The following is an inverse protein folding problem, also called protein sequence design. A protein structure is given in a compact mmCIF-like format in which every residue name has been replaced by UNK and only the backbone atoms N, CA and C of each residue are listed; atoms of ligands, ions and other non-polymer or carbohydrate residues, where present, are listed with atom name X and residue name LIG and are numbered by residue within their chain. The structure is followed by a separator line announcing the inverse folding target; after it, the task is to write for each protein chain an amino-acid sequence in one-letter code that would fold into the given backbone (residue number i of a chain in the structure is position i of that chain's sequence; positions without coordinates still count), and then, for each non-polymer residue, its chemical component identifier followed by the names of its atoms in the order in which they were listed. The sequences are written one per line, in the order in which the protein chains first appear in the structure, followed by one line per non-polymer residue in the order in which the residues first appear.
data_IF_968881699303
#
_entry.id   IF_968881699303
#
_cell.length_a   1.000
_cell.length_b   1.000
_cell.length_c   1.000
_cell.angle_alpha   90.00
_cell.angle_beta   90.00
_cell.angle_gamma   90.00
#
_symmetry.space_group_name_H-M   'P 1'
#
loop_
_entity.id
_entity.type
_entity.pdbx_description
1 polymer ?
#
# COMPACT_ATOMS: atom_id res chain seq x y z
N UNK A 1 -5.04 27.73 15.50
CA UNK A 1 -3.90 28.08 14.45
C UNK A 1 -2.73 27.94 15.48
N UNK A 2 -2.87 27.88 16.70
CA UNK A 2 -1.46 27.97 17.60
C UNK A 2 -1.27 26.21 17.75
N UNK A 3 -2.28 25.07 17.43
CA UNK A 3 -1.83 23.69 17.55
C UNK A 3 -0.75 23.61 16.34
N UNK A 4 -1.00 23.62 14.99
CA UNK A 4 -0.47 23.67 13.85
C UNK A 4 0.65 24.06 14.06
N UNK A 5 1.04 25.21 14.30
CA UNK A 5 1.96 26.03 14.81
C UNK A 5 3.48 25.26 15.52
N UNK A 6 2.28 24.73 16.73
CA UNK A 6 3.08 23.89 17.68
C UNK A 6 3.97 22.79 17.63
N UNK A 7 3.24 21.75 16.51
CA UNK A 7 3.66 20.97 15.51
C UNK A 7 4.71 21.58 14.27
N UNK A 8 4.59 22.40 13.46
CA UNK A 8 5.74 22.66 12.74
C UNK A 8 7.18 23.54 13.93
N UNK A 9 6.89 23.94 14.81
CA UNK A 9 7.80 23.88 15.77
C UNK A 9 8.81 22.94 16.26
N UNK A 10 7.89 21.70 16.47
CA UNK A 10 8.45 20.49 16.97
C UNK A 10 9.19 19.94 16.06
N UNK A 11 8.77 19.74 14.83
CA UNK A 11 9.22 19.28 13.63
C UNK A 11 9.94 19.79 13.13
N UNK A 12 10.48 21.00 13.35
CA UNK A 12 11.78 21.92 13.41
C UNK A 12 12.56 21.50 14.24
N UNK A 13 12.84 21.50 15.45
CA UNK A 13 13.57 21.35 16.86
C UNK A 13 13.84 19.64 16.78
N UNK A 14 13.20 18.69 16.30
CA UNK A 14 13.46 17.22 16.42
C UNK A 14 13.69 16.91 14.74
N UNK A 15 13.75 17.33 13.73
CA UNK A 15 13.52 16.94 12.40
C UNK A 15 13.89 15.49 12.11
N UNK A 16 15.24 15.01 12.59
CA UNK A 16 15.54 13.81 12.35
C UNK A 16 14.81 12.78 13.27
N UNK A 17 13.86 12.85 14.39
CA UNK A 17 13.14 12.23 14.99
C UNK A 17 11.89 12.64 14.21
N UNK A 18 11.69 13.52 13.91
CA UNK A 18 10.22 13.52 13.09
C UNK A 18 10.45 12.86 11.96
N UNK A 19 11.23 12.48 11.01
CA UNK A 19 11.78 11.79 9.83
C UNK A 19 11.96 10.50 10.49
N UNK A 20 12.44 9.95 10.96
CA UNK A 20 12.17 9.01 12.23
C UNK A 20 10.88 8.22 11.92
N UNK A 21 9.46 8.74 12.76
CA UNK A 21 8.76 8.82 13.51
C UNK A 21 7.57 8.84 11.96
N UNK A 22 7.81 9.02 10.96
CA UNK A 22 7.55 9.42 9.58
C UNK A 22 7.52 7.96 8.70
N UNK A 23 9.07 7.42 8.54
CA UNK A 23 9.45 6.54 8.04
C UNK A 23 8.56 5.04 9.06
N UNK A 24 8.87 5.18 10.50
CA UNK A 24 8.48 4.22 11.03
C UNK A 24 7.11 4.02 10.99
N UNK A 25 6.43 4.97 10.85
CA UNK A 25 4.74 4.99 11.01
C UNK A 25 4.16 4.24 9.37
N UNK A 26 4.76 4.39 8.37
CA UNK A 26 5.04 3.91 7.25
C UNK A 26 5.56 2.82 7.11
N UNK A 27 6.15 2.20 7.41
CA UNK A 27 6.93 0.44 7.80
C UNK A 27 5.67 0.07 8.79
N UNK A 28 5.35 0.54 9.57
CA UNK A 28 4.53 -0.15 10.41
C UNK A 28 2.75 -0.73 9.93
N UNK A 29 2.81 0.57 8.70
CA UNK A 29 1.20 0.75 8.50
C UNK A 29 1.39 -0.87 7.82
N UNK A 30 2.48 -1.38 6.69
CA UNK A 30 2.21 -2.38 6.07
C UNK A 30 2.31 -3.99 6.78
N UNK A 31 2.54 -3.86 8.23
CA UNK A 31 1.70 -4.94 9.14
C UNK A 31 0.48 -5.05 9.54
N UNK A 32 -0.27 -3.61 9.58
CA UNK A 32 -1.13 -3.53 10.57
C UNK A 32 -2.18 -2.37 9.30
N UNK A 33 -3.04 -3.35 8.68
CA UNK A 33 -4.02 -2.78 7.42
C UNK A 33 -5.06 -1.90 8.16
N UNK A 34 -5.26 -1.93 9.55
CA UNK A 34 -5.95 -0.72 10.25
C UNK A 34 -5.59 1.16 10.05
N UNK A 35 -3.95 0.71 10.26
CA UNK A 35 -3.71 2.01 9.77
C UNK A 35 -3.69 2.70 8.55
N UNK A 36 -4.50 3.71 8.80
CA UNK A 36 -4.88 4.25 7.22
C UNK A 36 -3.61 4.96 6.44
N UNK A 37 -2.86 4.42 5.90
CA UNK A 37 -2.14 4.54 4.73
C UNK A 37 -2.01 6.34 3.86
N UNK A 38 -3.37 6.42 3.62
CA UNK A 38 -3.38 7.50 3.01
C UNK A 38 -3.01 8.62 4.23
N UNK A 39 -3.41 8.54 5.39
CA UNK A 39 -3.43 9.63 6.30
C UNK A 39 -2.18 9.83 6.91
N UNK A 40 -1.38 8.75 6.66
CA UNK A 40 -0.03 9.06 6.97
C UNK A 40 1.02 9.75 5.97
N UNK A 41 0.87 9.25 4.64
CA UNK A 41 1.06 9.64 3.51
C UNK A 41 0.87 11.41 3.62
N UNK A 42 -0.23 11.58 3.89
CA UNK A 42 -0.27 13.19 3.51
C UNK A 42 -0.21 13.73 4.44
N UNK A 43 -0.10 13.19 5.99
CA UNK A 43 0.52 13.69 7.37
C UNK A 43 2.11 14.52 6.60
N UNK A 44 3.07 13.32 6.45
CA UNK A 44 4.10 13.29 5.75
C UNK A 44 4.28 14.31 4.89
N UNK A 45 3.53 13.97 3.67
CA UNK A 45 3.63 15.29 2.28
C UNK A 45 3.59 16.66 2.92
N UNK A 46 2.69 16.77 3.99
CA UNK A 46 1.84 18.13 4.83
C UNK A 46 3.38 18.40 5.85
N UNK A 47 4.07 17.89 6.33
CA UNK A 47 4.55 18.16 7.53
C UNK A 47 6.32 18.33 6.35
N UNK A 48 6.62 17.55 5.51
CA UNK A 48 8.26 17.65 4.96
C UNK A 48 8.04 18.40 4.05
N UNK A 49 6.95 18.59 3.30
CA UNK A 49 6.58 18.68 1.68
C UNK A 49 6.56 17.77 0.58
N UNK A 50 6.11 17.63 -0.25
CA UNK A 50 5.97 16.95 -1.27
C UNK A 50 6.80 15.89 -1.68
N UNK A 51 8.25 16.26 -1.72
CA UNK A 51 9.00 15.41 -2.75
C UNK A 51 9.81 14.54 -0.98
N UNK A 52 10.16 15.08 -0.08
CA UNK A 52 10.20 14.99 0.68
C UNK A 52 9.50 14.03 1.55
N UNK A 53 8.41 13.76 1.81
CA UNK A 53 7.26 13.39 2.29
C UNK A 53 6.64 12.09 1.62
N UNK A 54 6.83 12.19 0.09
CA UNK A 54 7.01 10.57 -0.67
C UNK A 54 7.90 10.01 -0.13
N UNK A 55 9.18 10.39 -0.39
CA UNK A 55 10.53 9.58 -0.04
C UNK A 55 10.14 8.83 1.32
N UNK A 56 10.11 9.27 2.36
CA UNK A 56 10.11 9.23 3.75
C UNK A 56 9.04 7.89 3.73
N UNK A 57 7.44 8.35 3.50
CA UNK A 57 6.66 7.57 3.22
C UNK A 57 6.81 5.93 2.51
N UNK A 58 7.27 5.94 1.41
CA UNK A 58 7.67 4.72 -0.12
C UNK A 58 8.75 4.53 0.70
N UNK A 59 10.09 4.51 1.00
CA UNK A 59 10.74 3.70 1.51
C UNK A 59 10.34 2.98 2.75
N UNK A 60 10.00 3.80 3.80
CA UNK A 60 9.24 3.36 4.84
C UNK A 60 8.04 2.08 4.38
N UNK A 61 6.96 2.10 3.64
CA UNK A 61 6.08 1.30 3.38
C UNK A 61 6.76 0.42 2.08
N UNK A 62 7.56 0.73 1.67
CA UNK A 62 8.22 -0.57 0.49
C UNK A 62 9.32 -1.91 1.26
N UNK A 63 9.93 -1.22 2.53
CA UNK A 63 10.63 -1.72 3.46
C UNK A 63 9.90 -2.71 4.61
N UNK A 64 8.79 -2.27 4.49
CA UNK A 64 8.10 -2.62 6.28
C UNK A 64 7.38 -4.10 5.09
N UNK A 65 6.91 -3.66 3.72
CA UNK A 65 6.54 -4.78 2.65
C UNK A 65 7.21 -6.12 2.40
N UNK A 66 8.28 -5.63 2.34
CA UNK A 66 9.80 -6.60 1.95
C UNK A 66 10.18 -7.27 2.97
N UNK A 67 10.05 -6.86 4.25
CA UNK A 67 10.51 -7.50 5.49
C UNK A 67 9.62 -8.08 5.80
N UNK A 68 8.09 -7.78 5.73
CA UNK A 68 6.84 -8.79 5.90
C UNK A 68 6.80 -10.19 4.96
N UNK A 69 7.35 -9.24 3.70
CA UNK A 69 7.44 -10.93 2.78
C UNK A 69 8.07 -11.76 2.85
N UNK A 70 9.27 -11.38 3.46
CA UNK A 70 10.55 -12.11 4.06
C UNK A 70 10.48 -12.99 5.00
N UNK A 71 9.66 -12.30 5.67
CA UNK A 71 9.29 -12.87 7.50
C UNK A 71 8.25 -14.03 6.84
N UNK A 72 6.86 -13.81 6.12
CA UNK A 72 6.28 -15.05 5.90
C UNK A 72 6.94 -16.00 5.08
N UNK A 73 7.83 -15.58 3.99
CA UNK A 73 8.36 -16.58 3.17
C UNK A 73 9.61 -17.61 4.31
N UNK A 74 9.84 -16.78 5.20
CA UNK A 74 11.07 -17.73 5.83
C UNK A 74 10.29 -18.57 6.97
N UNK A 75 8.82 -18.25 7.21
CA UNK A 75 8.26 -19.18 8.11
C UNK A 75 7.27 -20.02 7.30
N UNK A 76 7.53 -19.96 6.17
CA UNK A 76 6.61 -20.53 5.14
C UNK A 76 6.42 -22.51 5.25
N UNK A 77 7.43 -22.89 5.68
CA UNK A 77 7.95 -24.34 6.52
C UNK A 77 7.41 -24.77 7.47
N UNK A 78 6.90 -24.06 8.06
CA UNK A 78 6.44 -23.86 9.78
C UNK A 78 4.84 -23.95 9.83
N UNK A 79 4.48 -24.49 11.36
CA UNK A 79 2.98 -24.52 11.66
C UNK A 79 2.75 -22.91 11.83
N UNK A 80 3.56 -22.64 11.64
CA UNK A 80 2.78 -20.65 10.99
C UNK A 80 1.96 -20.61 10.00
N UNK A 81 2.08 -21.20 9.26
CA UNK A 81 1.42 -21.25 7.46
C UNK A 81 0.07 -21.74 7.42
N UNK A 82 -0.63 -22.26 8.65
CA UNK A 82 -1.64 -22.68 9.13
C UNK A 82 -2.59 -21.72 9.83
N UNK A 83 -1.78 -21.04 10.26
CA UNK A 83 -2.22 -19.52 11.04
C UNK A 83 -2.31 -18.49 10.24
N UNK A 84 -1.75 -18.20 9.31
CA UNK A 84 -1.74 -17.14 8.10
C UNK A 84 -2.68 -17.31 7.31
N UNK A 85 -2.73 -19.01 6.69
CA UNK A 85 -3.52 -19.10 5.28
C UNK A 85 -4.98 -19.26 5.90
N UNK A 86 -5.63 -18.42 5.35
CA UNK A 86 -7.47 -18.38 5.58
C UNK A 86 -7.82 -18.29 4.29
N UNK A 87 -9.06 -19.02 3.75
CA UNK A 87 -9.66 -19.21 2.98
C UNK A 87 -9.32 -17.67 1.70
N UNK A 88 -9.38 -16.56 2.41
CA UNK A 88 -8.68 -15.42 1.42
C UNK A 88 -7.27 -15.41 1.21
N UNK A 89 -6.41 -15.97 1.97
CA UNK A 89 -4.80 -15.93 1.57
C UNK A 89 -5.19 -17.15 0.65
N UNK A 90 -5.40 -18.34 0.44
CA UNK A 90 -5.60 -18.98 -0.32
C UNK A 90 -5.91 -18.47 -1.82
N UNK A 91 -6.96 -18.10 -1.75
CA UNK A 91 -7.56 -17.55 -2.85
C UNK A 91 -6.99 -16.47 -3.89
N UNK A 92 -6.11 -15.54 -2.85
CA UNK A 92 -5.13 -14.40 -3.28
C UNK A 92 -3.82 -15.18 -3.55
N UNK A 93 -3.23 -16.17 -3.45
CA UNK A 93 -2.07 -16.91 -4.10
C UNK A 93 -2.59 -17.41 -5.02
N UNK A 94 -3.68 -18.15 -5.25
CA UNK A 94 -3.85 -18.91 -6.92
C UNK A 94 -3.95 -17.62 -8.06
N UNK A 95 -4.79 -16.60 -7.37
CA UNK A 95 -5.01 -15.67 -8.08
C UNK A 95 -3.80 -14.68 -9.00
N UNK A 96 -2.69 -14.64 -7.76
CA UNK A 96 -1.92 -13.72 -8.49
C UNK A 96 -0.68 -14.92 -8.94
N UNK A 97 -0.55 -16.27 -8.91
CA UNK A 97 0.05 -16.68 -9.05
C UNK A 97 -0.05 -17.33 -10.69
N UNK A 98 -1.47 -17.21 -11.26
CA UNK A 98 -2.07 -16.91 -12.70
C UNK A 98 -1.42 -15.84 -13.38
N UNK A 99 -1.55 -14.34 -12.71
CA UNK A 99 -1.85 -13.32 -13.73
C UNK A 99 -0.19 -12.19 -13.49
N UNK A 100 0.51 -13.22 -12.74
CA UNK A 100 1.77 -12.16 -12.59
C UNK A 100 2.39 -10.78 -12.28
N UNK A 101 3.56 -9.86 -12.91
CA UNK A 101 3.68 -8.99 -12.45
C UNK A 101 2.92 -7.98 -12.39
N UNK A 102 2.10 -7.79 -13.83
CA UNK A 102 1.40 -6.64 -14.48
C UNK A 102 -0.01 -6.41 -12.88
N UNK A 103 -0.62 -7.80 -12.69
CA UNK A 103 -1.56 -7.67 -11.34
C UNK A 103 -0.94 -7.19 -9.86
N UNK A 104 0.28 -7.80 -9.74
CA UNK A 104 0.85 -7.02 -8.30
C UNK A 104 1.18 -5.98 -8.56
N UNK A 105 1.76 -4.96 -9.76
CA UNK A 105 2.12 -3.66 -9.91
C UNK A 105 0.51 -2.92 -9.76
N UNK A 106 -0.48 -3.26 -10.43
CA UNK A 106 -1.71 -2.41 -10.31
C UNK A 106 -2.39 -2.96 -8.74
N UNK A 107 -2.15 -3.99 -8.25
CA UNK A 107 -2.55 -4.45 -6.44
C UNK A 107 -1.49 -3.33 -5.71
N UNK A 108 -0.65 -3.08 -5.78
CA UNK A 108 0.32 -2.46 -4.88
C UNK A 108 0.14 -0.21 -5.58
N UNK A 109 -0.21 -0.43 -6.62
CA UNK A 109 -0.76 1.01 -7.14
C UNK A 109 -2.14 1.30 -6.69
N UNK A 110 -3.15 0.04 -6.39
CA UNK A 110 -4.56 0.70 -5.59
C UNK A 110 -4.53 0.53 -4.40
N UNK A 111 -5.01 1.64 -3.63
CA UNK A 111 -5.22 1.93 -2.79
C UNK A 111 -6.25 1.49 -1.65
N UNK A 112 -6.84 0.70 -2.47
CA UNK A 112 -8.18 -0.08 -1.96
C UNK A 112 -8.27 -1.85 -1.68
N UNK A 113 -7.10 -1.87 -2.16
CA UNK A 113 -6.57 -3.30 -2.15
C UNK A 113 -6.22 -3.57 -0.88
N UNK A 114 -5.69 -4.69 -0.43
CA UNK A 114 -5.11 -4.89 1.22
C UNK A 114 -3.82 -5.76 0.86
N UNK A 115 -2.99 -4.74 1.02
CA UNK A 115 -1.89 -4.97 0.31
C UNK A 115 -1.06 -6.14 1.24
N UNK A 116 -1.84 -6.03 2.84
CA UNK A 116 -1.16 -7.13 3.55
C UNK A 116 -1.40 -8.39 3.39
N UNK A 117 -2.28 -8.88 2.67
CA UNK A 117 -3.17 -10.39 2.72
C UNK A 117 -2.16 -10.31 1.00
N UNK A 118 -1.94 -9.40 0.40
CA UNK A 118 -1.28 -9.58 -1.10
C UNK A 118 0.44 -10.20 -0.56
N UNK A 119 0.51 -9.30 0.05
CA UNK A 119 2.62 -9.86 0.54
C UNK A 119 2.10 -10.97 0.93
N UNK A 120 0.98 -11.07 2.13
CA UNK A 120 1.50 -12.84 3.10
C UNK A 120 1.55 -13.69 1.75
N UNK A 121 0.34 -13.71 1.14
CA UNK A 121 0.01 -14.65 -0.25
C UNK A 121 1.10 -14.82 -1.10
N UNK A 122 2.13 -13.99 -1.66
CA UNK A 122 3.43 -13.62 -1.96
C UNK A 122 4.68 -14.62 -1.30
N UNK A 123 4.84 -14.43 0.32
CA UNK A 123 5.22 -14.72 0.74
C UNK A 123 5.11 -16.17 0.75
N UNK A 124 4.14 -16.87 0.96
CA UNK A 124 3.62 -18.50 0.94
C UNK A 124 3.45 -19.20 -0.51
N UNK A 125 3.69 -18.16 -1.79
CA UNK A 125 3.75 -18.68 -2.74
C UNK A 125 5.10 -19.26 -3.20
N UNK A 126 5.37 -20.00 -3.98
CA UNK A 126 6.87 -21.04 -4.71
C UNK A 126 7.12 -19.54 -5.91
N UNK A 127 6.70 -18.45 -6.02
CA UNK A 127 7.35 -17.63 -7.35
C UNK A 127 8.40 -16.96 -7.29
N UNK A 128 9.02 -16.41 -8.11
CA UNK A 128 10.31 -15.68 -8.03
C UNK A 128 10.06 -13.95 -7.09
N UNK A 129 10.70 -14.07 -6.32
CA UNK A 129 10.65 -12.64 -5.39
C UNK A 129 11.27 -11.74 -5.78
N UNK A 130 11.94 -11.82 -7.03
CA UNK A 130 12.11 -10.49 -7.87
C UNK A 130 11.26 -9.59 -8.52
N UNK A 131 9.91 -10.68 -9.18
CA UNK A 131 8.97 -9.94 -9.67
C UNK A 131 7.92 -9.13 -8.45
N UNK A 132 7.96 -9.66 -7.44
CA UNK A 132 7.28 -9.40 -6.29
C UNK A 132 7.74 -7.75 -6.08
N UNK A 133 9.22 -7.93 -5.83
CA UNK A 133 9.40 -6.71 -5.59
C UNK A 133 9.49 -5.59 -5.59
N UNK A 134 10.07 -6.16 -7.37
CA UNK A 134 9.87 -4.86 -8.56
C UNK A 134 8.52 -4.46 -8.56
N UNK A 135 7.67 -5.42 -8.49
CA UNK A 135 5.73 -4.78 -8.47
C UNK A 135 5.64 -3.81 -7.35
N UNK A 136 6.06 -4.44 -6.08
CA UNK A 136 6.02 -3.59 -4.79
C UNK A 136 6.47 -2.34 -4.79
N UNK A 137 7.50 -2.31 -5.14
CA UNK A 137 8.56 -0.70 -5.19
C UNK A 137 7.80 0.29 -6.51
N UNK A 138 7.79 -0.26 -8.25
CA UNK A 138 6.92 0.20 -8.46
C UNK A 138 5.49 1.03 -8.54
N UNK A 139 4.71 0.04 -8.40
CA UNK A 139 3.20 -0.07 -7.91
C UNK A 139 3.25 1.14 -6.69
N UNK A 140 3.60 1.13 -5.58
CA UNK A 140 4.04 1.73 -4.41
C UNK A 140 4.32 3.16 -4.94
N UNK A 141 5.29 3.14 -5.37
CA UNK A 141 5.65 4.27 -6.09
C UNK A 141 5.10 5.44 -6.94
N UNK A 142 4.31 4.78 -7.35
CA UNK A 142 3.01 5.87 -8.10
C UNK A 142 2.11 5.74 -7.29
N UNK A 143 1.21 5.17 -6.17
CA UNK A 143 0.42 5.42 -5.58
C UNK A 143 0.73 6.35 -4.32
N UNK A 144 1.91 6.18 -3.71
CA UNK A 144 2.85 7.43 -2.84
C UNK A 144 2.90 8.89 -3.26
N UNK A 145 3.39 8.52 -4.67
CA UNK A 145 3.09 9.73 -5.53
C UNK A 145 2.02 10.54 -5.99
N UNK A 146 1.02 9.94 -6.06
CA UNK A 146 -0.13 10.47 -6.21
C UNK A 146 -1.00 11.04 -4.71
N UNK A 147 -0.50 10.24 -3.96
CA UNK A 147 -1.03 10.80 -2.41
C UNK A 147 0.01 11.53 -1.54
N UNK A 148 0.88 12.02 -2.24
CA UNK A 148 1.54 12.98 -1.42
C UNK A 148 1.53 13.78 -2.24
N UNK A 149 0.96 14.11 -3.60
CA UNK A 149 1.00 15.27 -4.43
C UNK A 149 -0.11 16.07 -3.90
N UNK A 150 -1.48 15.23 -3.52
CA UNK A 150 -2.54 15.50 -2.95
C UNK A 150 -2.48 16.26 -1.49
N UNK A 151 -1.59 15.59 -0.82
CA UNK A 151 -1.81 15.80 0.80
C UNK A 151 -0.73 16.87 0.74
N UNK A 152 0.33 17.42 0.06
CA UNK A 152 1.12 18.37 -0.01
C UNK A 152 0.12 19.68 0.29
N UNK A 153 -0.96 19.89 -0.35
CA UNK A 153 -2.22 21.28 0.06
C UNK A 153 -3.44 20.74 -0.09
N UNK A 154 -3.59 20.22 0.97
CA UNK A 154 -5.17 19.49 1.23
C UNK A 154 -5.88 20.89 1.27
N UNK A 155 -5.56 21.48 1.70
CA UNK A 155 -6.43 22.44 1.87
C UNK A 155 -7.14 23.52 0.47
N UNK A 156 -5.76 23.79 0.21
CA UNK A 156 -6.26 24.46 -1.59
C UNK A 156 -6.57 22.85 -2.45
N UNK A 157 -6.27 21.91 -2.31
CA UNK A 157 -7.18 20.67 -2.73
C UNK A 157 -8.63 20.93 -2.58
N UNK A 158 -9.15 20.66 -1.50
CA UNK A 158 -10.64 20.80 -1.25
C UNK A 158 -11.27 22.04 -1.74
N UNK A 159 -10.49 23.34 -1.93
CA UNK A 159 -10.98 24.36 -2.49
C UNK A 159 -11.39 24.74 -3.44
N UNK A 160 -10.20 24.07 -4.12
CA UNK A 160 -10.44 23.95 -5.33
C UNK A 160 -11.51 22.76 -6.34
N UNK A 161 -12.46 23.53 -7.18
CA UNK A 161 -12.99 22.60 -7.76
C UNK A 161 -12.58 21.55 -8.99
N UNK A 162 -11.68 21.99 -9.56
CA UNK A 162 -10.94 21.03 -10.43
C UNK A 162 -10.14 20.13 -9.62
N UNK A 163 -9.28 20.14 -9.04
CA UNK A 163 -8.50 19.51 -8.12
C UNK A 163 -9.59 18.73 -7.37
N UNK A 164 -10.54 18.42 -6.95
CA UNK A 164 -11.68 17.88 -6.05
C UNK A 164 -11.96 17.15 -7.15
N UNK A 165 -12.42 17.67 -8.84
CA UNK A 165 -13.03 16.36 -9.29
C UNK A 165 -12.07 15.72 -9.95
N UNK A 166 -10.45 16.05 -10.55
CA UNK A 166 -9.70 15.19 -10.62
C UNK A 166 -9.50 13.84 -9.70
N UNK A 167 -9.44 14.65 -8.28
CA UNK A 167 -8.77 13.59 -7.22
C UNK A 167 -10.30 12.53 -7.86
N UNK A 168 -11.69 13.06 -7.49
CA UNK A 168 -12.92 12.27 -7.53
C UNK A 168 -12.82 11.23 -9.17
N UNK A 169 -12.39 11.84 -10.00
CA UNK A 169 -12.05 10.83 -11.17
C UNK A 169 -10.94 9.45 -10.86
N UNK A 170 -9.69 9.82 -10.29
CA UNK A 170 -8.63 9.15 -9.89
C UNK A 170 -9.29 7.83 -9.46
N UNK A 171 -9.85 8.64 -8.14
CA UNK A 171 -10.48 7.66 -6.83
C UNK A 171 -11.37 6.52 -7.62
N UNK A 172 -12.62 7.20 -8.93
CA UNK A 172 -13.57 6.57 -9.14
C UNK A 172 -13.01 5.60 -10.64
N UNK A 173 -11.11 6.02 -11.16
CA UNK A 173 -10.92 4.74 -12.02
C UNK A 173 -9.84 3.98 -10.93
N UNK A 174 -9.11 4.45 -10.33
CA UNK A 174 -9.04 3.15 -9.52
C UNK A 174 -10.16 2.10 -8.61
N UNK A 175 -11.41 2.54 -8.06
CA UNK A 175 -12.33 2.14 -7.69
C UNK A 175 -12.96 1.09 -8.68
N UNK A 176 -12.85 1.26 -10.40
CA UNK A 176 -13.37 0.43 -11.16
C UNK A 176 -12.29 -0.72 -10.95
N UNK A 177 -11.29 -0.20 -11.80
CA UNK A 177 -9.67 -1.05 -11.81
C UNK A 177 -9.91 -1.96 -10.21
N UNK A 178 -10.05 -2.13 -8.88
CA UNK A 178 -10.40 -2.39 -7.99
C UNK A 178 -11.40 -3.33 -8.06
N UNK A 179 -12.87 -2.99 -8.25
CA UNK A 179 -13.88 -4.12 -8.41
C UNK A 179 -13.21 -5.15 -9.84
N UNK A 180 -12.76 -4.28 -10.70
CA UNK A 180 -12.43 -5.16 -12.14
C UNK A 180 -11.67 -6.26 -11.50
N UNK A 181 -10.75 -6.66 -11.08
CA UNK A 181 -9.54 -6.93 -10.53
C UNK A 181 -10.54 -7.65 -9.30
N UNK A 182 -11.19 -7.71 -8.64
CA UNK A 182 -12.24 -8.45 -7.45
C UNK A 182 -13.21 -9.59 -8.32
N UNK A 183 -14.20 -9.10 -9.53
CA UNK A 183 -14.85 -9.54 -10.09
C UNK A 183 -13.68 -10.91 -10.57
N UNK A 184 -12.39 -10.60 -10.75
CA UNK A 184 -12.25 -11.39 -11.46
C UNK A 184 -11.50 -12.69 -10.90
N UNK A 185 -11.32 -12.23 -8.93
CA UNK A 185 -11.44 -12.83 -8.31
C UNK A 185 -12.39 -14.15 -8.01
N UNK A 186 -13.57 -13.56 -8.13
CA UNK A 186 -14.96 -14.53 -7.50
C UNK A 186 -15.17 -15.20 -9.17
N UNK A 187 -14.99 -14.68 -10.28
CA UNK A 187 -14.88 -15.11 -11.90
C UNK A 187 -14.25 -16.58 -11.26
N UNK A 188 -12.99 -16.26 -10.99
CA UNK A 188 -11.80 -17.73 -10.90
C UNK A 188 -12.12 -18.91 -9.91
N UNK A 189 -12.48 -17.98 -8.86
CA UNK A 189 -13.63 -18.81 -7.62
C UNK A 189 -14.94 -19.85 -8.26
N UNK A 190 -15.31 -19.35 -9.36
CA UNK A 190 -16.54 -19.93 -9.65
C UNK A 190 -16.05 -20.84 -10.81
N UNK A 191 -15.03 -20.70 -11.52
CA UNK A 191 -14.22 -21.67 -12.22
C UNK A 191 -13.93 -22.76 -11.81
N UNK A 192 -12.97 -22.52 -10.90
CA UNK A 192 -12.52 -23.72 -10.22
C UNK A 192 -13.51 -24.95 -9.22
N UNK A 193 -14.79 -24.00 -8.50
CA UNK A 193 -15.75 -24.99 -8.31
C UNK A 193 -16.65 -25.87 -9.24
N UNK A 194 -16.33 -25.74 -11.12
CA UNK A 194 -17.27 -26.47 -11.55
C UNK A 194 -16.26 -27.20 -12.64
N UNK A 195 -15.22 -27.28 -12.31
CA UNK A 195 -14.00 -28.19 -12.53
C UNK A 195 -13.51 -29.74 -11.58
N UNK A 196 -14.04 -28.94 -10.38
CA UNK A 196 -13.73 -30.64 -8.88
C UNK A 196 -15.29 -30.93 -8.71
#
# INVERSE_FOLDING_TARGET
MEFIQSIYNIVNDYWILSIAVGLISAFVESFLPILPLVAIVTANAALFGMIPGFVISWLGSVSGTICLFWAVKKLSDGKFVKLLTNEKVEKAIDWVEEKGFKLLFLAYACPFLPACVITISQGLSKRDSADFISAVVAGKLVMFFIISYIGKDIIGFITSPIKVLTLALITFVAWKIGNKLNKDLEDYEHKKINED
#
